data_IF_632485832044
#
_entry.id   IF_632485832044
#
_cell.length_a   1.000
_cell.length_b   1.000
_cell.length_c   1.000
_cell.angle_alpha   90.00
_cell.angle_beta   90.00
_cell.angle_gamma   90.00
#
_symmetry.space_group_name_H-M   'P 1'
#
loop_
_entity.id
_entity.type
_entity.pdbx_description
1 polymer ?
#
# COMPACT_ATOMS: atom_id res chain seq x y z
N UNK A 1 24.00 1.33 -24.36
CA UNK A 1 23.48 0.66 -22.83
C UNK A 1 22.30 0.05 -22.63
N UNK A 2 22.07 -1.60 -22.03
CA UNK A 2 21.35 -2.10 -21.63
C UNK A 2 20.50 -2.28 -21.20
N UNK A 3 19.28 -1.78 -21.76
CA UNK A 3 18.06 -1.57 -21.71
C UNK A 3 17.44 -2.97 -21.96
N UNK A 4 17.93 -3.71 -21.01
CA UNK A 4 17.33 -5.48 -21.36
C UNK A 4 17.15 -5.77 -19.29
N UNK A 5 16.37 -4.99 -18.62
CA UNK A 5 15.89 -5.45 -17.32
C UNK A 5 14.31 -5.21 -17.27
N UNK A 6 13.63 -5.19 -18.10
CA UNK A 6 12.33 -4.29 -17.55
C UNK A 6 10.92 -5.55 -17.27
N UNK A 7 11.81 -6.76 -17.02
CA UNK A 7 11.00 -8.19 -16.70
C UNK A 7 11.50 -9.17 -16.05
N UNK A 8 13.01 -8.98 -15.48
CA UNK A 8 13.40 -10.30 -14.44
C UNK A 8 12.77 -10.05 -12.89
N UNK A 9 12.00 -8.71 -12.68
CA UNK A 9 12.03 -8.48 -11.56
C UNK A 9 10.44 -9.23 -11.09
N UNK A 10 9.87 -10.26 -11.43
CA UNK A 10 8.20 -10.46 -10.99
C UNK A 10 8.68 -11.54 -9.46
N UNK A 11 7.66 -10.62 -8.67
CA UNK A 11 7.37 -10.86 -7.55
C UNK A 11 6.61 -12.24 -7.96
N UNK A 12 6.67 -13.46 -6.39
CA UNK A 12 5.90 -14.39 -6.50
C UNK A 12 4.33 -14.07 -6.31
N UNK A 13 3.09 -14.75 -6.60
CA UNK A 13 1.95 -13.94 -5.43
C UNK A 13 1.61 -14.02 -3.81
N UNK A 14 2.42 -14.95 -3.82
CA UNK A 14 2.77 -15.26 -2.23
C UNK A 14 3.64 -14.22 -1.18
N UNK A 15 4.79 -13.51 -2.08
CA UNK A 15 5.73 -12.69 -1.74
C UNK A 15 4.71 -11.27 -1.79
N UNK A 16 4.21 -10.95 -2.56
CA UNK A 16 2.76 -9.75 -2.82
C UNK A 16 1.92 -9.83 -1.82
N UNK A 17 2.09 -11.18 -1.67
CA UNK A 17 0.16 -10.96 -0.73
C UNK A 17 1.10 -10.93 0.80
N UNK A 18 2.22 -11.40 1.13
CA UNK A 18 2.95 -10.66 2.27
C UNK A 18 3.14 -9.42 2.66
N UNK A 19 3.15 -8.29 1.06
CA UNK A 19 3.33 -7.08 1.48
C UNK A 19 1.49 -6.75 1.51
N UNK A 20 0.93 -7.04 0.66
CA UNK A 20 -0.38 -6.64 0.89
C UNK A 20 -1.25 -6.54 2.49
N UNK A 21 -0.77 -8.41 3.47
CA UNK A 21 -0.96 -8.06 4.49
C UNK A 21 -0.66 -7.22 5.68
N UNK A 22 0.91 -7.19 4.63
CA UNK A 22 1.44 -5.63 5.94
C UNK A 22 0.82 -4.72 6.00
N UNK A 23 0.17 -4.28 4.63
CA UNK A 23 -0.49 -2.59 4.32
C UNK A 23 -1.64 -3.26 5.32
N UNK A 24 -2.43 -4.06 5.15
CA UNK A 24 -3.87 -4.30 5.83
C UNK A 24 -3.48 -4.13 7.34
N UNK A 25 -2.46 -4.93 7.91
CA UNK A 25 -2.26 -4.91 9.59
C UNK A 25 -1.80 -3.71 9.68
N UNK A 26 -0.94 -2.20 9.05
CA UNK A 26 -1.17 -1.06 9.00
C UNK A 26 -1.91 -0.33 8.94
N UNK A 27 -3.03 -0.55 7.91
CA UNK A 27 -4.36 -0.01 8.24
C UNK A 27 -5.49 0.16 8.93
N UNK A 28 -4.78 -1.35 10.03
CA UNK A 28 -6.16 -1.91 10.91
C UNK A 28 -5.48 -0.68 12.44
N UNK A 29 -4.40 -0.98 12.41
CA UNK A 29 -3.38 -0.16 13.52
C UNK A 29 -3.47 0.97 13.93
N UNK A 30 -4.64 1.54 12.71
CA UNK A 30 -4.27 3.30 13.22
C UNK A 30 -5.96 3.34 12.64
N UNK A 31 -6.61 2.35 13.07
CA UNK A 31 -8.23 2.27 12.61
C UNK A 31 -8.77 1.39 13.49
N UNK A 32 -9.00 1.94 14.97
CA UNK A 32 -9.71 0.72 15.48
C UNK A 32 -10.85 0.63 15.89
N UNK A 33 -11.65 0.87 14.93
CA UNK A 33 -13.13 1.00 14.78
C UNK A 33 -13.59 0.47 13.27
N UNK A 34 -13.17 -0.84 12.53
CA UNK A 34 -13.51 -0.88 11.24
C UNK A 34 -14.62 -2.45 11.39
N UNK A 35 -16.04 -2.05 11.01
CA UNK A 35 -16.81 -2.90 10.94
C UNK A 35 -16.31 -3.95 10.20
N UNK A 36 -16.83 -5.44 10.30
CA UNK A 36 -16.62 -6.24 9.10
C UNK A 36 -16.33 -5.26 7.32
N UNK A 37 -17.50 -4.85 7.53
CA UNK A 37 -17.63 -3.90 6.00
C UNK A 37 -16.54 -3.54 5.35
N UNK A 38 -16.38 -2.31 6.56
CA UNK A 38 -15.31 -1.54 6.62
C UNK A 38 -13.55 -2.36 6.38
N UNK A 39 -13.81 -3.70 7.09
CA UNK A 39 -12.74 -4.20 6.34
C UNK A 39 -12.01 -5.04 5.61
N UNK A 40 -13.36 -5.18 5.08
CA UNK A 40 -13.19 -5.91 3.25
C UNK A 40 -12.88 -4.53 2.72
N UNK A 41 -13.44 -3.32 2.79
CA UNK A 41 -12.97 -1.79 2.14
C UNK A 41 -11.55 -2.03 2.67
N UNK A 42 -10.85 -1.92 3.66
CA UNK A 42 -9.36 -2.20 3.69
C UNK A 42 -9.01 -2.91 2.65
N UNK A 43 -9.07 -4.11 2.74
CA UNK A 43 -8.67 -5.15 2.30
C UNK A 43 -8.42 -4.70 0.81
N UNK A 44 -9.57 -4.35 0.41
CA UNK A 44 -9.40 -4.02 -1.27
C UNK A 44 -8.78 -2.41 -1.56
N UNK A 45 -8.64 -1.59 -0.86
CA UNK A 45 -7.27 -0.72 -0.47
C UNK A 45 -5.95 -0.85 -0.47
N UNK A 46 -5.78 -2.32 0.27
CA UNK A 46 -3.93 -2.41 0.18
C UNK A 46 -4.48 -3.36 -1.11
N UNK A 47 -4.94 -4.41 -1.51
CA UNK A 47 -4.73 -4.91 -2.50
C UNK A 47 -4.75 -4.06 -4.27
N UNK A 48 -5.70 -3.16 -4.38
CA UNK A 48 -5.61 -2.33 -5.01
C UNK A 48 -4.07 -1.52 -5.33
N UNK A 49 -4.07 -0.83 -3.78
CA UNK A 49 -2.82 -0.51 -3.46
C UNK A 49 -1.51 -0.75 -4.48
N UNK A 50 -1.03 -1.74 -3.75
CA UNK A 50 -0.04 -2.82 -4.06
C UNK A 50 -0.07 -3.01 -5.19
N UNK A 51 -1.27 -3.61 -6.14
CA UNK A 51 -1.12 -3.67 -7.76
C UNK A 51 -0.96 -2.36 -7.97
N UNK A 52 -1.37 -1.35 -7.96
CA UNK A 52 -0.95 -0.24 -8.55
C UNK A 52 1.15 0.32 -8.54
N UNK A 53 1.08 -0.48 -7.09
CA UNK A 53 2.72 0.23 -7.17
C UNK A 53 3.45 -0.80 -8.40
N UNK A 54 2.97 -2.28 -8.02
CA UNK A 54 3.84 -3.25 -8.73
C UNK A 54 3.27 -3.15 -10.52
N UNK A 55 2.20 -2.75 -11.16
CA UNK A 55 2.27 -2.47 -12.40
C UNK A 55 2.93 -1.05 -13.03
N UNK A 56 3.42 -0.32 -11.93
CA UNK A 56 4.30 1.02 -12.19
C UNK A 56 5.79 1.00 -11.99
N UNK A 57 6.06 -0.10 -11.33
CA UNK A 57 7.36 -0.17 -11.10
C UNK A 57 8.22 -0.60 -11.60
N UNK A 58 9.53 -0.49 -12.10
CA UNK A 58 10.41 -0.72 -13.51
C UNK A 58 11.49 -1.96 -12.87
N UNK A 59 11.28 -2.35 -11.25
CA UNK A 59 12.21 -2.81 -11.00
C UNK A 59 11.49 -3.46 -8.96
N UNK A 60 12.67 -4.02 -8.73
CA UNK A 60 11.95 -5.10 -7.09
C UNK A 60 12.26 -3.52 -6.30
N UNK A 61 13.52 -2.65 -6.28
CA UNK A 61 13.74 -1.75 -5.67
C UNK A 61 12.75 -0.37 -5.48
N UNK A 62 12.31 -0.37 -6.76
CA UNK A 62 11.97 1.14 -6.99
C UNK A 62 9.99 0.28 -6.17
N UNK A 63 9.77 -0.71 -6.44
CA UNK A 63 8.56 -1.27 -6.12
C UNK A 63 8.44 -1.43 -4.37
N UNK A 64 9.25 -1.65 -3.53
CA UNK A 64 9.58 -1.28 -2.15
C UNK A 64 9.51 -0.01 -1.77
N UNK A 65 10.36 0.80 -2.46
CA UNK A 65 11.19 1.73 -1.96
C UNK A 65 9.41 2.57 -2.38
N UNK A 66 8.26 2.55 -3.47
CA UNK A 66 7.04 3.37 -3.20
C UNK A 66 6.16 2.73 -2.25
N UNK A 67 6.06 1.49 -2.41
CA UNK A 67 5.15 0.85 -1.34
C UNK A 67 5.64 1.05 0.24
N UNK A 68 6.88 1.41 0.54
CA UNK A 68 7.49 1.96 1.72
C UNK A 68 6.76 3.47 2.05
N UNK A 69 7.29 4.17 0.87
CA UNK A 69 6.96 5.61 1.17
C UNK A 69 5.24 5.88 1.57
N UNK A 70 4.69 4.94 0.64
CA UNK A 70 2.91 5.01 0.57
C UNK A 70 2.55 4.54 2.26
N UNK A 71 3.29 3.78 2.51
CA UNK A 71 2.54 2.64 3.85
C UNK A 71 2.97 3.90 5.22
N UNK A 72 3.81 5.08 4.79
CA UNK A 72 3.87 6.36 6.05
C UNK A 72 3.04 7.34 5.52
N UNK A 73 2.68 7.82 3.99
CA UNK A 73 1.05 8.36 3.99
C UNK A 73 -0.06 7.70 4.37
N UNK A 74 -0.43 6.12 4.28
CA UNK A 74 -1.46 5.56 5.53
C UNK A 74 -1.47 5.65 7.15
N UNK A 75 0.15 6.10 7.60
CA UNK A 75 0.23 5.81 8.86
C UNK A 75 -0.32 7.89 9.20
N UNK A 76 0.08 8.73 7.87
CA UNK A 76 -0.48 9.53 8.13
C UNK A 76 -2.17 10.11 8.31
N UNK A 77 -2.80 8.89 7.79
CA UNK A 77 -4.15 9.22 7.29
C UNK A 77 -4.76 9.46 8.46
N UNK A 78 -4.25 8.63 9.31
CA UNK A 78 -4.85 8.84 10.53
C UNK A 78 -5.08 10.63 11.57
N UNK A 79 -4.41 11.22 10.73
CA UNK A 79 -4.10 12.79 11.19
C UNK A 79 -5.03 13.52 10.12
N UNK A 80 -5.26 13.19 9.04
CA UNK A 80 -6.21 14.34 7.79
C UNK A 80 -7.61 14.34 8.24
N UNK A 81 -7.86 15.05 9.46
CA UNK A 81 -9.13 14.89 9.66
C UNK A 81 -9.44 16.07 10.80
N UNK A 82 -8.39 17.13 10.52
CA UNK A 82 -8.34 18.24 11.72
C UNK A 82 -8.20 19.65 11.11
N UNK A 83 -8.93 20.29 9.87
CA UNK A 83 -8.63 21.56 10.16
C UNK A 83 -10.02 21.83 9.11
N UNK A 84 -10.84 22.02 9.77
CA UNK A 84 -12.56 22.76 9.91
C UNK A 84 -11.81 23.98 11.04
N UNK A 85 -11.75 24.86 10.64
CA UNK A 85 -11.68 26.34 10.86
C UNK A 85 -13.26 26.53 10.32
N UNK A 86 -14.22 26.23 11.86
CA UNK A 86 -15.50 27.21 11.64
C UNK A 86 -14.92 28.03 12.62
N UNK A 87 -14.91 29.56 11.73
CA UNK A 87 -15.03 30.98 12.16
C UNK A 87 -15.22 31.52 11.40
#
# INVERSE_FOLDING_TARGET
DSTMDTRSWTLSPWARQGIVNKILDTLKRHMPFTSPEGMEELKKVALRFEEKVYTTAANQTEYLRKISLKMLSLRGWSQGSAVNPCA
#
